data_IF_242459312154
#
_entry.id   IF_242459312154
#
_cell.length_a   1.000
_cell.length_b   1.000
_cell.length_c   1.000
_cell.angle_alpha   90.00
_cell.angle_beta   90.00
_cell.angle_gamma   90.00
#
_symmetry.space_group_name_H-M   'P 1'
#
loop_
_entity.id
_entity.type
_entity.pdbx_description
1 polymer ?
#
# COMPACT_ATOMS: atom_id res chain seq x y z
N UNK A 1 2.33 13.02 -17.96
CA UNK A 1 2.81 11.67 -18.95
C UNK A 1 3.27 10.53 -17.69
N UNK A 2 3.09 9.51 -18.02
CA UNK A 2 3.11 8.24 -16.81
C UNK A 2 4.12 7.39 -17.58
N UNK A 3 5.07 6.25 -16.89
CA UNK A 3 5.71 5.28 -17.29
C UNK A 3 6.24 4.98 -16.26
N UNK A 4 5.77 3.92 -15.49
CA UNK A 4 6.23 3.32 -14.03
C UNK A 4 5.99 2.13 -13.71
N UNK A 5 6.47 0.79 -13.18
CA UNK A 5 5.89 0.48 -11.90
C UNK A 5 4.91 0.32 -11.21
N UNK A 6 4.86 1.84 -10.76
CA UNK A 6 4.68 1.98 -9.48
C UNK A 6 5.40 2.13 -8.11
N UNK A 7 5.96 1.50 -6.73
CA UNK A 7 6.24 2.16 -6.09
C UNK A 7 5.99 1.64 -4.80
N UNK A 8 6.36 2.29 -3.70
CA UNK A 8 5.87 2.50 -2.07
C UNK A 8 4.92 3.23 -1.98
N UNK A 9 3.72 2.39 -0.85
CA UNK A 9 2.63 3.34 -1.11
C UNK A 9 2.58 4.51 -0.06
N UNK A 10 3.27 4.95 0.76
CA UNK A 10 3.55 6.25 1.68
C UNK A 10 3.59 7.28 0.24
N UNK A 11 4.56 7.52 -0.32
CA UNK A 11 4.75 7.98 -0.69
C UNK A 11 3.64 8.52 -2.46
N UNK A 12 3.30 7.52 -2.87
CA UNK A 12 2.25 7.80 -3.54
C UNK A 12 1.09 8.06 -3.09
N UNK A 13 0.65 7.96 -1.90
CA UNK A 13 -0.17 8.89 -1.12
C UNK A 13 -0.33 10.38 -1.07
N UNK A 14 1.04 10.50 -0.40
CA UNK A 14 1.36 11.94 -0.54
C UNK A 14 1.21 12.69 -1.91
N UNK A 15 1.71 11.61 -2.85
CA UNK A 15 1.71 12.35 -4.18
C UNK A 15 0.43 12.39 -5.05
N UNK A 16 -0.16 11.62 -4.68
CA UNK A 16 -2.03 11.62 -5.22
C UNK A 16 -2.83 12.70 -4.39
N UNK A 17 -2.49 12.92 -2.93
CA UNK A 17 -3.10 14.26 -2.07
C UNK A 17 -2.56 15.03 -3.10
N UNK A 18 -1.26 15.25 -3.02
CA UNK A 18 -1.27 16.95 -3.62
C UNK A 18 -1.83 16.87 -5.31
N UNK A 19 -1.90 15.69 -5.98
CA UNK A 19 -2.17 15.65 -7.48
C UNK A 19 -4.03 15.97 -7.01
N UNK A 20 -4.71 15.29 -6.24
CA UNK A 20 -5.99 15.60 -5.76
C UNK A 20 -6.55 17.00 -5.74
N UNK A 21 -5.39 18.19 -5.02
CA UNK A 21 -5.28 19.38 -4.24
C UNK A 21 -5.58 20.35 -5.37
N UNK A 22 -5.35 20.06 -6.89
CA UNK A 22 -5.18 20.97 -7.87
C UNK A 22 -5.90 21.31 -8.14
N UNK A 23 -6.44 22.42 -8.75
CA UNK A 23 -7.53 23.26 -9.49
C UNK A 23 -7.83 22.94 -10.96
N UNK A 24 -6.61 22.58 -11.39
CA UNK A 24 -6.20 22.43 -12.91
C UNK A 24 -7.31 21.09 -13.54
N UNK A 25 -7.95 21.04 -14.39
CA UNK A 25 -8.10 19.58 -15.09
C UNK A 25 -6.64 18.68 -15.15
N UNK A 26 -6.70 17.43 -14.23
CA UNK A 26 -5.46 16.59 -15.14
C UNK A 26 -5.78 15.91 -15.79
N UNK A 27 -4.74 15.33 -17.10
CA UNK A 27 -5.10 14.05 -17.70
C UNK A 27 -3.94 13.30 -17.91
N UNK A 28 -4.31 11.71 -17.95
CA UNK A 28 -2.93 10.85 -18.12
C UNK A 28 -2.64 10.56 -19.32
N UNK A 29 -1.30 10.61 -19.37
CA UNK A 29 -1.02 10.11 -20.67
C UNK A 29 0.07 8.88 -20.48
N UNK A 30 0.13 7.66 -20.99
CA UNK A 30 0.66 6.38 -20.86
C UNK A 30 1.56 6.39 -22.28
N UNK A 31 2.85 6.36 -21.67
CA UNK A 31 3.87 6.09 -22.69
C UNK A 31 4.45 4.56 -22.81
N UNK A 32 4.31 4.07 -21.73
CA UNK A 32 4.94 2.86 -21.39
C UNK A 32 3.85 2.26 -20.51
N UNK A 33 3.94 2.15 -19.62
CA UNK A 33 3.16 1.83 -18.18
C UNK A 33 2.68 2.07 -17.23
N UNK A 34 1.90 2.28 -16.59
CA UNK A 34 1.07 2.78 -15.44
C UNK A 34 0.90 1.75 -14.22
N UNK A 35 1.58 0.75 -13.58
CA UNK A 35 1.43 -0.31 -13.22
C UNK A 35 1.46 0.11 -11.42
N UNK A 36 0.45 -0.66 -10.79
CA UNK A 36 0.71 -0.52 -8.92
C UNK A 36 0.31 1.10 -8.74
N UNK A 37 1.29 1.01 -8.09
CA UNK A 37 1.34 2.45 -7.36
C UNK A 37 0.76 3.87 -8.53
N UNK A 38 1.79 3.39 -9.92
CA UNK A 38 1.59 4.81 -10.47
C UNK A 38 0.39 4.59 -11.02
N UNK A 39 -0.61 3.63 -11.74
CA UNK A 39 -1.71 3.47 -12.06
C UNK A 39 -3.02 4.22 -10.90
N UNK A 40 -2.33 4.13 -9.22
CA UNK A 40 -3.00 4.93 -8.39
C UNK A 40 -2.91 6.17 -8.49
N UNK A 41 -1.50 6.76 -8.86
CA UNK A 41 -1.28 8.07 -9.27
C UNK A 41 -2.16 8.47 -9.94
N UNK A 42 -2.64 7.32 -11.62
CA UNK A 42 -3.47 7.94 -12.69
C UNK A 42 -5.04 8.30 -12.23
N UNK A 43 -5.43 7.57 -11.13
CA UNK A 43 -6.84 7.96 -10.63
C UNK A 43 -6.78 9.48 -10.20
N UNK A 44 -5.56 10.27 -10.00
CA UNK A 44 -6.16 12.11 -9.58
C UNK A 44 -6.51 12.26 -11.30
N UNK A 45 -6.46 11.56 -12.29
CA UNK A 45 -6.74 12.24 -13.66
C UNK A 45 -8.47 12.29 -13.59
N UNK A 46 -8.82 13.77 -13.91
CA UNK A 46 -10.50 13.80 -13.82
C UNK A 46 -10.63 13.60 -15.31
N UNK A 47 -9.86 14.25 -15.98
CA UNK A 47 -9.71 13.84 -17.64
C UNK A 47 -9.55 12.63 -17.76
N UNK A 48 -9.59 12.75 -19.45
CA UNK A 48 -9.26 11.18 -20.28
C UNK A 48 -7.93 10.66 -19.91
N UNK A 49 -7.75 9.18 -19.64
CA UNK A 49 -6.06 8.66 -19.72
C UNK A 49 -6.24 8.20 -20.78
N UNK A 50 -5.13 8.35 -21.97
CA UNK A 50 -4.60 7.89 -23.42
C UNK A 50 -3.65 7.15 -22.84
N UNK A 51 -3.51 5.74 -23.42
CA UNK A 51 -2.56 5.21 -23.78
C UNK A 51 -1.71 5.88 -25.14
N UNK A 52 -0.10 5.93 -25.59
CA UNK A 52 0.34 6.07 -26.49
C UNK A 52 0.43 5.03 -27.04
N UNK A 53 0.20 3.70 -26.72
CA UNK A 53 0.02 2.48 -28.29
C UNK A 53 -0.27 1.36 -27.55
N UNK A 54 -0.55 0.13 -28.51
CA UNK A 54 -1.23 -0.98 -27.55
C UNK A 54 -0.01 -1.84 -26.58
N UNK A 55 0.71 -1.66 -26.77
CA UNK A 55 1.85 -2.34 -26.03
C UNK A 55 1.82 -1.65 -24.86
N UNK A 56 1.20 -0.23 -24.36
CA UNK A 56 1.14 0.11 -22.90
C UNK A 56 0.11 -1.09 -22.09
N UNK A 57 0.57 -1.00 -20.82
CA UNK A 57 0.44 -1.77 -19.41
C UNK A 57 0.04 -1.07 -18.61
N UNK A 58 -1.24 -1.20 -18.24
CA UNK A 58 -1.82 -0.56 -17.09
C UNK A 58 -2.35 -1.38 -15.76
N UNK A 59 -2.90 -0.98 -14.46
CA UNK A 59 -3.60 -2.10 -13.77
C UNK A 59 -2.71 -2.25 -12.61
N UNK A 60 -2.29 -3.87 -12.68
CA UNK A 60 -1.70 -4.34 -11.52
C UNK A 60 -2.34 -4.09 -10.09
N UNK A 61 -3.67 -3.49 -9.61
CA UNK A 61 -4.12 -2.88 -8.82
C UNK A 61 -4.34 -3.98 -7.29
N UNK A 62 -3.23 -3.65 -6.81
CA UNK A 62 -2.58 -4.65 -5.65
C UNK A 62 -1.64 -4.54 -4.98
N UNK A 63 -0.76 -5.16 -3.73
CA UNK A 63 -0.15 -4.47 -2.64
C UNK A 63 0.45 -5.53 -2.74
N UNK A 64 1.68 -6.06 -2.60
CA UNK A 64 2.91 -7.53 -1.77
C UNK A 64 3.63 -6.56 -0.84
N UNK A 65 3.93 -7.73 0.33
CA UNK A 65 5.30 -6.97 0.45
C UNK A 65 6.29 -8.43 0.70
N UNK A 66 7.58 -8.24 0.69
CA UNK A 66 8.74 -9.09 0.34
C UNK A 66 9.20 -9.36 1.61
N UNK A 67 9.26 -10.44 2.42
CA UNK A 67 10.13 -10.60 3.51
C UNK A 67 11.34 -11.38 3.57
N UNK A 68 12.57 -11.08 3.70
CA UNK A 68 13.84 -11.83 3.66
C UNK A 68 14.13 -12.42 5.09
N UNK A 69 14.08 -13.91 4.95
CA UNK A 69 14.67 -14.24 5.97
C UNK A 69 15.80 -14.84 5.85
N UNK A 70 16.32 -14.26 6.60
CA UNK A 70 18.03 -14.30 6.69
C UNK A 70 18.68 -15.36 7.77
N UNK A 71 17.61 -16.22 8.87
CA UNK A 71 18.25 -16.30 10.04
C UNK A 71 18.92 -17.99 9.62
N UNK A 72 18.26 -18.92 8.81
CA UNK A 72 19.29 -19.91 8.25
C UNK A 72 20.84 -19.69 7.93
N UNK A 73 20.64 -18.93 7.26
CA UNK A 73 22.13 -18.13 6.44
C UNK A 73 23.02 -17.46 7.95
N UNK A 74 22.64 -16.75 8.80
CA UNK A 74 23.33 -16.08 9.83
C UNK A 74 23.90 -17.21 10.56
N UNK A 75 22.82 -18.26 10.49
CA UNK A 75 22.95 -19.25 11.80
C UNK A 75 24.37 -20.23 11.32
N UNK A 76 24.55 -20.37 10.10
CA UNK A 76 25.44 -21.36 9.65
C UNK A 76 27.23 -20.59 9.11
N UNK A 77 26.63 -18.79 9.47
CA UNK A 77 28.02 -18.05 9.45
C UNK A 77 28.64 -17.90 11.10
N UNK A 78 27.74 -18.66 11.98
CA UNK A 78 27.81 -18.80 13.24
C UNK A 78 27.51 -17.27 14.54
N UNK A 79 26.62 -16.67 13.37
CA UNK A 79 25.93 -15.39 14.07
C UNK A 79 24.57 -15.32 14.13
N UNK A 80 24.64 -15.37 15.62
CA UNK A 80 23.43 -15.41 16.43
C UNK A 80 22.88 -14.04 16.24
N UNK A 81 21.10 -13.74 16.01
CA UNK A 81 20.54 -12.45 16.04
C UNK A 81 19.71 -12.76 17.53
N UNK A 82 19.72 -11.69 18.51
CA UNK A 82 19.00 -11.51 19.14
C UNK A 82 18.04 -10.46 19.41
N UNK A 83 16.71 -10.89 19.40
CA UNK A 83 15.72 -9.42 19.57
C UNK A 83 15.04 -9.23 20.70
N UNK A 84 15.37 -8.51 21.97
CA UNK A 84 14.78 -8.07 23.04
C UNK A 84 13.95 -6.83 22.86
N UNK A 85 12.59 -7.05 23.60
CA UNK A 85 11.46 -6.14 23.52
C UNK A 85 11.62 -5.88 24.63
N UNK A 86 10.87 -4.38 25.13
CA UNK A 86 10.31 -4.14 26.50
C UNK A 86 9.25 -4.51 26.68
N UNK A 87 9.14 -5.05 28.11
CA UNK A 87 7.89 -5.92 28.77
C UNK A 87 6.20 -5.28 27.87
N UNK A 88 6.11 -4.04 27.79
CA UNK A 88 5.33 -3.42 27.40
C UNK A 88 4.99 -3.59 25.71
N UNK A 89 5.82 -3.86 25.13
CA UNK A 89 6.19 -3.71 23.86
C UNK A 89 5.55 -5.46 23.42
N UNK A 90 4.67 -6.11 23.62
CA UNK A 90 4.58 -7.61 22.99
C UNK A 90 3.85 -8.12 21.92
N UNK A 91 3.22 -6.15 21.28
CA UNK A 91 3.13 -6.73 19.82
C UNK A 91 3.40 -6.01 18.91
N UNK A 92 4.96 -5.80 19.33
CA UNK A 92 5.60 -5.06 18.68
C UNK A 92 6.39 -6.06 17.35
N UNK A 93 6.09 -5.70 15.60
CA UNK A 93 6.63 -6.62 14.98
C UNK A 93 5.85 -7.86 15.06
N UNK A 94 4.61 -8.34 15.80
CA UNK A 94 3.89 -9.39 16.21
C UNK A 94 4.10 -9.89 14.57
N UNK A 95 3.80 -9.48 13.41
CA UNK A 95 3.06 -9.81 12.05
C UNK A 95 4.31 -10.52 11.45
N UNK A 96 5.56 -9.45 11.78
CA UNK A 96 6.52 -10.03 11.23
C UNK A 96 7.14 -11.69 11.79
N UNK A 97 7.02 -11.57 12.84
CA UNK A 97 7.49 -12.82 14.11
C UNK A 97 6.42 -14.17 13.77
N UNK A 98 5.45 -13.42 13.60
CA UNK A 98 4.21 -14.95 12.97
C UNK A 98 4.41 -15.03 11.41
N UNK A 99 4.75 -13.93 10.27
CA UNK A 99 5.42 -14.44 9.16
C UNK A 99 6.75 -15.49 8.76
N UNK A 100 7.83 -14.99 9.94
CA UNK A 100 8.71 -15.72 10.09
C UNK A 100 9.08 -17.35 10.39
N UNK A 101 7.54 -17.66 10.96
CA UNK A 101 7.15 -19.18 11.22
C UNK A 101 6.14 -19.46 10.45
N UNK A 102 6.01 -18.95 8.87
CA UNK A 102 5.12 -19.64 7.90
C UNK A 102 3.34 -18.41 7.86
N UNK A 103 3.26 -17.93 9.00
CA UNK A 103 1.71 -17.17 9.43
C UNK A 103 1.44 -16.12 8.43
N UNK A 104 1.55 -15.72 7.67
CA UNK A 104 1.27 -14.40 6.69
C UNK A 104 -0.30 -13.88 7.09
N UNK A 105 -0.98 -14.56 7.75
CA UNK A 105 -2.45 -13.67 7.89
C UNK A 105 -2.44 -12.24 8.42
N UNK A 106 -1.64 -11.87 9.74
CA UNK A 106 -1.56 -10.82 10.40
C UNK A 106 -1.74 -9.65 9.62
N UNK A 107 -0.23 -9.94 8.50
CA UNK A 107 0.65 -9.06 7.61
C UNK A 107 -0.18 -8.66 6.21
N UNK A 108 -1.29 -9.82 5.46
CA UNK A 108 -2.55 -9.92 4.95
C UNK A 108 -3.39 -9.30 5.23
N UNK A 109 -4.13 -9.34 6.38
CA UNK A 109 -5.38 -8.23 7.43
C UNK A 109 -4.99 -7.38 7.80
N UNK A 110 -4.23 -6.74 8.39
CA UNK A 110 -3.49 -5.63 9.06
C UNK A 110 -2.81 -4.44 7.96
N UNK A 111 -2.28 -4.71 6.88
CA UNK A 111 -1.23 -4.11 6.10
C UNK A 111 -1.52 -3.91 4.73
N UNK A 112 -1.54 -5.40 3.79
CA UNK A 112 -2.26 -5.46 2.75
C UNK A 112 -3.14 -5.30 2.42
N UNK A 113 -4.19 -6.02 2.83
CA UNK A 113 -6.01 -5.96 2.71
C UNK A 113 -6.75 -4.56 2.41
N UNK A 114 -6.66 -3.80 3.37
CA UNK A 114 -6.59 -2.11 3.82
C UNK A 114 -6.17 -1.64 2.53
N UNK A 115 -4.90 -1.79 2.67
CA UNK A 115 -4.12 -0.57 1.07
C UNK A 115 -4.59 -1.04 -0.51
N UNK A 116 -4.84 -2.43 -0.43
CA UNK A 116 -5.30 -2.85 -2.09
C UNK A 116 -7.01 -2.45 -1.62
N UNK A 117 -8.02 -2.89 -0.53
CA UNK A 117 -8.92 -1.90 -0.83
C UNK A 117 -9.48 -0.61 -0.82
N UNK A 118 -7.94 0.12 -0.23
CA UNK A 118 -8.31 1.44 -0.22
C UNK A 118 -7.66 2.00 -2.15
N UNK A 119 -6.97 1.15 -2.40
CA UNK A 119 -6.79 1.32 -3.68
C UNK A 119 -7.48 1.28 -4.87
N UNK A 120 -8.35 0.08 -4.40
CA UNK A 120 -9.71 -0.59 -5.32
C UNK A 120 -10.94 0.64 -5.37
N UNK A 121 -11.10 1.24 -4.77
CA UNK A 121 -11.76 2.26 -3.97
C UNK A 121 -11.72 3.70 -4.72
N UNK A 122 -10.52 3.87 -4.65
CA UNK A 122 -10.03 5.06 -5.29
C UNK A 122 -10.10 4.81 -6.99
N UNK A 123 -9.89 3.31 -7.46
CA UNK A 123 -10.20 3.59 -8.80
C UNK A 123 -11.16 2.74 -9.42
N UNK A 124 -12.25 2.76 -8.69
CA UNK A 124 -13.27 2.46 -8.73
C UNK A 124 -14.50 3.96 -8.89
N UNK A 125 -13.79 5.19 -7.79
CA UNK A 125 -14.57 6.17 -8.10
C UNK A 125 -14.14 7.13 -9.37
N UNK A 126 -12.47 6.99 -9.44
CA UNK A 126 -12.20 8.23 -10.34
C UNK A 126 -12.45 7.34 -11.97
N UNK A 127 -12.90 6.45 -11.89
CA UNK A 127 -12.73 5.59 -13.32
C UNK A 127 -14.35 5.14 -13.11
N UNK A 128 -15.61 5.69 -12.33
CA UNK A 128 -16.85 4.70 -12.26
C UNK A 128 -17.29 3.84 -12.54
N UNK A 129 -16.30 2.80 -12.25
CA UNK A 129 -16.03 1.56 -12.74
C UNK A 129 -17.62 0.43 -12.16
N UNK A 130 -17.91 -0.57 -12.65
CA UNK A 130 -19.02 -1.12 -12.65
C UNK A 130 -18.62 -2.44 -11.84
N UNK A 131 -19.82 -2.96 -10.88
CA UNK A 131 -19.20 -4.29 -10.09
C UNK A 131 -18.02 -5.17 -11.02
N UNK A 132 -18.49 -5.60 -12.43
CA UNK A 132 -18.34 -6.35 -13.21
C UNK A 132 -16.98 -5.84 -13.81
N UNK A 133 -16.72 -4.53 -13.90
CA UNK A 133 -15.32 -4.29 -14.19
C UNK A 133 -14.43 -4.23 -13.34
N UNK A 134 -14.54 -4.02 -11.56
CA UNK A 134 -14.17 -4.39 -10.61
C UNK A 134 -13.87 -5.75 -10.16
N UNK A 135 -14.68 -6.60 -11.02
CA UNK A 135 -14.27 -8.19 -10.52
C UNK A 135 -12.94 -8.33 -11.78
N UNK A 136 -12.81 -8.13 -12.87
CA UNK A 136 -11.52 -7.99 -14.24
C UNK A 136 -10.64 -7.29 -13.70
N UNK A 137 -10.32 -6.28 -12.74
CA UNK A 137 -9.22 -5.20 -11.82
C UNK A 137 -8.94 -5.36 -10.88
N UNK A 138 -9.39 -6.20 -10.21
CA UNK A 138 -9.12 -6.96 -8.62
C UNK A 138 -8.01 -8.11 -8.69
N UNK A 139 -7.75 -8.48 -9.67
CA UNK A 139 -7.30 -9.92 -9.24
C UNK A 139 -5.62 -9.31 -9.61
N UNK A 140 -5.16 -7.97 -9.76
CA UNK A 140 -3.89 -7.33 -9.39
C UNK A 140 -3.03 -7.23 -10.83
N UNK A 141 -3.76 -8.05 -11.75
CA UNK A 141 -3.24 -8.19 -13.04
C UNK A 141 -2.80 -7.07 -13.73
N UNK A 142 -1.81 -6.82 -14.68
CA UNK A 142 -1.57 -5.75 -15.45
C UNK A 142 -1.74 -6.23 -16.65
N UNK A 143 -2.69 -5.10 -17.28
CA UNK A 143 -3.09 -5.19 -18.53
C UNK A 143 -2.73 -4.39 -20.25
N UNK A 144 -2.71 -5.18 -21.13
CA UNK A 144 -2.18 -4.65 -22.35
C UNK A 144 -3.23 -3.26 -22.83
N UNK A 145 -2.83 -1.88 -23.38
CA UNK A 145 -4.07 -0.81 -23.43
C UNK A 145 -5.60 -1.09 -23.54
N UNK A 146 -5.37 -2.16 -24.48
CA UNK A 146 -6.82 -2.53 -25.33
C UNK A 146 -7.68 -3.27 -24.23
N UNK A 147 -7.25 -4.11 -23.47
CA UNK A 147 -7.47 -4.81 -22.60
C UNK A 147 -8.06 -3.74 -21.04
N UNK A 148 -7.41 -3.30 -20.82
CA UNK A 148 -7.76 -1.87 -19.64
C UNK A 148 -8.62 -0.84 -20.49
N UNK A 149 -8.67 -0.64 -21.97
CA UNK A 149 -9.84 -0.18 -22.14
C UNK A 149 -11.09 -0.31 -22.03
N UNK A 150 -10.59 -1.83 -22.24
CA UNK A 150 -12.86 -2.64 -21.52
C UNK A 150 -12.86 -2.68 -20.29
N UNK A 151 -11.85 -3.00 -20.07
CA UNK A 151 -11.91 -2.76 -18.05
C UNK A 151 -12.31 -1.51 -17.39
N UNK A 152 -12.32 0.04 -18.60
CA UNK A 152 -12.75 1.08 -18.09
C UNK A 152 -11.00 1.60 -17.63
N UNK A 153 -10.02 0.99 -17.19
CA UNK A 153 -9.23 1.79 -16.70
C UNK A 153 -8.42 2.94 -17.52
N UNK A 154 -8.70 2.89 -19.07
CA UNK A 154 -8.14 3.73 -19.87
C UNK A 154 -9.00 4.02 -20.88
N UNK A 155 -9.32 5.53 -21.46
CA UNK A 155 -10.01 5.81 -22.18
C UNK A 155 -9.65 5.73 -23.89
N UNK A 156 -8.45 6.13 -24.47
CA UNK A 156 -8.14 5.51 -25.68
C UNK A 156 -6.95 5.02 -25.79
N UNK A 157 -6.63 5.05 -27.02
CA UNK A 157 -4.97 4.37 -27.54
C UNK A 157 -4.13 5.73 -28.46
N UNK A 158 -3.54 6.21 -28.70
CA UNK A 158 -2.95 7.03 -29.66
C UNK A 158 -1.96 7.82 -29.19
N UNK A 159 -1.52 8.86 -29.87
CA UNK A 159 -0.29 10.16 -29.53
C UNK A 159 -1.08 11.42 -28.97
N UNK A 160 -0.70 12.44 -28.75
CA UNK A 160 -0.66 13.50 -27.87
C UNK A 160 -1.80 14.26 -28.57
N UNK A 161 -2.26 14.46 -30.02
CA UNK A 161 -3.30 14.55 -30.76
C UNK A 161 -4.80 14.14 -29.96
N UNK A 162 -4.54 12.88 -30.17
CA UNK A 162 -5.59 12.01 -29.46
C UNK A 162 -6.13 12.45 -28.08
N UNK A 163 -4.92 12.74 -27.10
CA UNK A 163 -5.41 13.36 -25.81
C UNK A 163 -5.93 14.32 -25.88
N UNK A 164 -5.46 15.57 -26.94
CA UNK A 164 -6.06 16.91 -27.26
C UNK A 164 -7.49 17.18 -27.22
N UNK A 165 -7.47 15.96 -28.66
CA UNK A 165 -8.89 16.05 -28.76
C UNK A 165 -10.05 15.01 -27.65
N UNK A 166 -9.68 14.52 -26.86
CA UNK A 166 -9.96 13.79 -25.61
C UNK A 166 -10.23 14.60 -24.79
N UNK A 167 -9.18 15.51 -24.51
CA UNK A 167 -9.67 16.64 -23.62
C UNK A 167 -10.69 17.72 -23.63
N UNK A 168 -10.29 18.40 -25.32
CA UNK A 168 -11.58 19.15 -25.46
C UNK A 168 -12.74 18.64 -25.30
N UNK A 169 -13.28 17.29 -25.91
CA UNK A 169 -14.48 16.62 -25.99
C UNK A 169 -14.91 16.49 -24.46
N UNK A 170 -14.37 15.93 -23.23
CA UNK A 170 -14.08 16.11 -21.71
C UNK A 170 -14.62 17.69 -21.77
N UNK A 171 -13.67 18.67 -21.67
CA UNK A 171 -13.72 19.89 -21.55
C UNK A 171 -15.73 20.34 -21.58
N UNK A 172 -16.05 19.99 -23.41
CA UNK A 172 -17.41 20.28 -23.55
C UNK A 172 -18.11 19.43 -23.01
N UNK A 173 -18.23 18.27 -22.18
CA UNK A 173 -19.33 17.80 -21.63
C UNK A 173 -19.74 17.64 -20.15
N UNK A 174 -20.09 18.76 -19.83
CA UNK A 174 -20.31 18.88 -18.16
C UNK A 174 -20.91 17.75 -17.44
N UNK A 175 -21.57 17.10 -17.91
CA UNK A 175 -22.09 15.58 -17.25
C UNK A 175 -20.67 14.72 -17.04
N UNK A 176 -19.75 14.54 -17.96
CA UNK A 176 -18.37 13.88 -17.75
C UNK A 176 -17.62 14.68 -16.45
N UNK A 177 -17.35 15.70 -16.59
CA UNK A 177 -16.72 16.46 -15.64
C UNK A 177 -17.30 16.37 -13.94
N UNK A 178 -18.66 16.27 -13.94
CA UNK A 178 -19.51 15.85 -12.77
C UNK A 178 -19.26 14.98 -12.13
N UNK A 179 -19.17 13.78 -13.06
CA UNK A 179 -19.00 11.77 -12.24
C UNK A 179 -17.10 12.08 -12.59
N UNK A 180 -16.62 12.89 -12.47
CA UNK A 180 -15.34 12.70 -12.22
C UNK A 180 -14.91 13.47 -11.07
N UNK A 181 -15.58 14.46 -10.48
CA UNK A 181 -15.05 15.32 -8.96
C UNK A 181 -14.72 14.39 -7.93
N UNK A 182 -13.62 14.52 -7.18
CA UNK A 182 -13.73 14.10 -6.35
C UNK A 182 -14.30 14.31 -5.36
N UNK A 183 -14.81 13.37 -4.34
CA UNK A 183 -15.35 13.96 -3.17
C UNK A 183 -15.15 14.41 -1.74
N UNK A 184 -15.02 15.51 -1.85
CA UNK A 184 -13.93 16.47 -1.03
C UNK A 184 -14.14 15.66 0.42
N UNK A 185 -14.07 14.73 0.89
CA UNK A 185 -13.91 14.14 1.97
C UNK A 185 -13.58 14.89 3.28
N UNK A 186 -14.24 15.84 3.39
CA UNK A 186 -13.76 17.14 4.43
C UNK A 186 -12.99 15.81 5.73
N UNK A 187 -12.09 15.93 5.99
CA UNK A 187 -11.39 15.28 7.49
C UNK A 187 -12.11 16.27 8.40
N UNK A 188 -12.49 15.56 9.69
CA UNK A 188 -13.40 15.99 10.72
C UNK A 188 -12.51 16.88 11.24
N UNK A 189 -12.40 18.35 11.32
CA UNK A 189 -11.18 19.69 11.87
C UNK A 189 -11.04 18.79 13.18
N UNK A 190 -10.19 18.21 13.81
CA UNK A 190 -9.69 17.42 14.65
C UNK A 190 -9.68 18.89 15.87
N UNK A 191 -10.66 20.00 15.89
CA UNK A 191 -10.18 21.22 16.99
C UNK A 191 -11.34 21.49 17.81
N UNK A 192 -12.69 20.21 17.69
CA UNK A 192 -12.84 20.46 19.00
C UNK A 192 -13.39 19.52 20.60
N UNK A 193 -12.30 18.31 20.53
CA UNK A 193 -11.89 17.58 21.49
C UNK A 193 -10.51 17.99 22.30
N UNK A 194 -10.33 18.99 22.63
CA UNK A 194 -9.14 19.13 23.87
C UNK A 194 -9.60 19.56 24.61
N UNK A 195 -11.00 19.45 24.98
CA UNK A 195 -11.74 19.83 26.49
C UNK A 195 -12.41 18.46 27.30
N UNK A 196 -11.70 17.32 27.45
CA UNK A 196 -12.00 16.66 28.30
C UNK A 196 -10.76 15.99 29.17
N UNK A 197 -10.49 17.18 30.30
CA UNK A 197 -9.32 16.22 31.40
C UNK A 197 -9.71 14.94 32.03
N UNK A 198 -8.43 14.41 31.33
CA UNK A 198 -8.51 13.03 32.20
C UNK A 198 -7.29 13.21 32.91
N UNK A 199 -7.86 13.26 34.39
CA UNK A 199 -7.26 13.01 35.82
C UNK A 199 -6.31 11.80 35.31
N UNK A 200 -4.72 12.43 35.23
CA UNK A 200 -3.90 11.64 35.45
C UNK A 200 -3.83 11.22 36.80
N UNK A 201 -3.87 9.67 37.13
CA UNK A 201 -3.89 9.32 38.34
C UNK A 201 -2.13 8.63 38.44
N UNK A 202 -1.29 9.33 39.10
CA UNK A 202 -0.25 9.39 39.48
C UNK A 202 -0.05 7.85 39.76
N UNK A 203 0.52 6.97 39.01
CA UNK A 203 0.79 5.81 39.51
C UNK A 203 2.10 5.50 40.17
N UNK A 204 1.94 5.44 41.66
CA UNK A 204 3.61 4.96 42.50
C UNK A 204 4.21 4.36 41.79
N UNK A 205 5.28 4.39 41.88
CA UNK A 205 7.11 3.97 41.43
C UNK A 205 6.63 2.25 41.74
N UNK A 206 6.67 1.48 41.02
CA UNK A 206 7.19 -0.04 41.31
C UNK A 206 8.76 -0.16 41.87
N UNK A 207 8.78 -0.61 42.73
CA UNK A 207 9.90 -1.04 43.42
C UNK A 207 10.40 -1.79 42.55
N UNK A 208 12.18 -1.91 42.46
CA UNK A 208 12.66 -2.67 41.01
C UNK A 208 12.90 -3.96 41.61
N UNK A 209 12.31 -4.80 41.23
CA UNK A 209 12.64 -6.21 40.87
C UNK A 209 14.35 -6.71 41.36
N UNK A 210 14.23 -7.63 41.88
CA UNK A 210 15.63 -7.83 42.54
C UNK A 210 16.15 -8.92 41.55
N UNK A 211 17.46 -9.10 41.18
CA UNK A 211 18.27 -9.99 40.35
C UNK A 211 18.37 -11.30 41.15
N UNK A 212 17.33 -11.99 39.65
CA UNK A 212 17.62 -13.69 39.74
C UNK A 212 19.02 -14.24 39.70
N UNK A 213 19.67 -14.62 40.63
CA UNK A 213 21.16 -15.06 39.96
C UNK A 213 20.78 -16.48 39.41
N UNK A 214 21.89 -16.22 38.58
CA UNK A 214 22.02 -17.70 37.53
C UNK A 214 22.31 -19.01 38.59
N UNK A 215 21.72 -19.86 38.53
CA UNK A 215 21.37 -21.10 39.01
C UNK A 215 22.73 -21.93 38.42
N UNK A 216 23.50 -22.54 39.27
CA UNK A 216 24.92 -23.03 38.83
C UNK A 216 24.79 -23.76 37.46
N UNK A 217 25.33 -24.06 36.63
CA UNK A 217 25.98 -24.80 35.94
C UNK A 217 26.35 -26.30 36.03
N UNK A 218 25.29 -27.07 35.86
CA UNK A 218 25.46 -28.28 36.59
C UNK A 218 27.22 -29.13 35.69
N UNK A 219 27.49 -29.76 36.43
CA UNK A 219 29.13 -30.19 35.62
C UNK A 219 29.12 -30.81 34.70
N UNK A 220 29.95 -31.08 33.92
CA UNK A 220 30.40 -32.31 32.83
C UNK A 220 30.21 -33.30 33.58
N UNK A 221 29.53 -34.65 32.91
CA UNK A 221 29.64 -35.95 33.13
C UNK A 221 31.14 -36.90 32.42
N UNK A 222 31.73 -37.25 33.33
CA UNK A 222 33.24 -37.97 32.90
C UNK A 222 32.59 -39.13 31.81
N UNK A 223 33.70 -39.26 30.64
CA UNK A 223 33.43 -40.19 29.89
C UNK A 223 33.68 -41.39 30.40
N UNK A 224 32.71 -42.50 29.91
CA UNK A 224 32.56 -43.74 30.28
C UNK A 224 33.62 -44.47 29.44
N UNK A 225 34.85 -45.13 30.32
CA UNK A 225 35.83 -45.87 29.12
C UNK A 225 34.94 -47.41 28.87
N UNK A 226 35.16 -47.60 27.65
CA UNK A 226 34.80 -48.83 27.23
C UNK A 226 35.82 -49.78 27.29
N UNK A 227 36.25 -50.76 27.56
CA UNK A 227 36.88 -51.92 27.58
C UNK A 227 35.97 -52.72 26.57
#
# INVERSE_FOLDING_TARGET
VVDSPGGQVQPVLTILEALRGLECPLVAFVTGQALSGAYWLTTAARGPIVCRGPLCRLGSIGAYLEILDDQEMLARMGIARHRVYASLSSMKHHELRAALRGDYSALQREWLDPTVREFLADAQRARNLSSAQMERVASGRAMGAQEAIRAGLADAIGNLRTLQLALDAWLENPIAQEKNRPTVVSLPSNTENMKGKQDIKTMEPMEPAQPVLPTEASEPSKPIDST
#
